data_IF_358500288610
#
_entry.id   IF_358500288610
#
_cell.length_a   1.000
_cell.length_b   1.000
_cell.length_c   1.000
_cell.angle_alpha   90.00
_cell.angle_beta   90.00
_cell.angle_gamma   90.00
#
_symmetry.space_group_name_H-M   'P 1'
#
loop_
_entity.id
_entity.type
_entity.pdbx_description
1 polymer ?
#
# COMPACT_ATOMS: atom_id res chain seq x y z
N UNK A 1 0.21 -19.12 8.78
CA UNK A 1 1.11 -20.47 8.85
C UNK A 1 1.25 -19.94 7.65
N UNK A 2 2.80 -19.20 6.96
CA UNK A 2 3.14 -18.80 5.43
C UNK A 2 3.17 -19.96 4.79
N UNK A 3 2.38 -20.42 3.45
CA UNK A 3 2.52 -21.60 3.01
C UNK A 3 4.54 -21.76 2.17
N UNK A 4 4.79 -22.84 2.10
CA UNK A 4 5.75 -23.34 2.14
C UNK A 4 6.01 -22.50 0.43
N UNK A 5 5.30 -22.63 -0.38
CA UNK A 5 5.43 -22.01 -1.92
C UNK A 5 5.33 -20.48 -1.98
N UNK A 6 5.17 -19.79 -0.74
CA UNK A 6 5.51 -18.19 -0.80
C UNK A 6 7.20 -17.56 -0.91
N UNK A 7 7.61 -18.41 -0.53
CA UNK A 7 9.06 -17.56 -0.56
C UNK A 7 9.79 -17.96 -2.50
N UNK A 8 9.29 -19.02 -2.39
CA UNK A 8 9.39 -19.50 -4.01
C UNK A 8 8.95 -18.72 -5.25
N UNK A 9 7.71 -18.93 -5.16
CA UNK A 9 6.77 -17.06 -5.50
C UNK A 9 7.09 -16.51 -5.55
N UNK A 10 7.62 -15.89 -4.38
CA UNK A 10 8.22 -14.30 -4.66
C UNK A 10 9.81 -14.43 -5.38
N UNK A 11 10.45 -15.11 -5.17
CA UNK A 11 11.29 -15.34 -6.08
C UNK A 11 11.51 -15.63 -7.56
N UNK A 12 10.26 -15.93 -7.98
CA UNK A 12 9.90 -15.98 -8.81
C UNK A 12 9.15 -14.56 -9.51
N UNK A 13 8.35 -14.11 -8.93
CA UNK A 13 8.01 -12.91 -8.98
C UNK A 13 8.53 -11.80 -9.01
N UNK A 14 9.06 -11.31 -7.96
CA UNK A 14 10.27 -10.04 -7.96
C UNK A 14 10.77 -10.08 -9.28
N UNK A 15 11.79 -10.98 -10.13
CA UNK A 15 12.54 -10.69 -11.35
C UNK A 15 11.49 -10.31 -12.33
N UNK A 16 10.47 -10.85 -12.31
CA UNK A 16 8.95 -10.28 -13.30
C UNK A 16 8.74 -9.15 -13.01
N UNK A 17 8.28 -8.63 -11.90
CA UNK A 17 8.25 -7.48 -11.23
C UNK A 17 8.65 -6.28 -11.88
N UNK A 18 9.61 -6.51 -11.28
CA UNK A 18 11.22 -5.68 -11.56
C UNK A 18 11.36 -5.20 -13.40
N UNK A 19 11.16 -5.62 -14.08
CA UNK A 19 10.86 -5.81 -15.66
C UNK A 19 9.65 -5.10 -15.68
N UNK A 20 8.69 -5.28 -15.54
CA UNK A 20 7.60 -4.28 -15.49
C UNK A 20 7.30 -3.13 -15.19
N UNK A 21 8.35 -2.77 -13.89
CA UNK A 21 8.38 -1.43 -13.21
C UNK A 21 8.12 -1.12 -12.08
N UNK A 22 7.76 -2.58 -11.69
CA UNK A 22 6.82 -3.35 -10.24
C UNK A 22 7.60 -3.59 -9.45
N UNK A 23 6.74 -3.28 -8.06
CA UNK A 23 7.55 -4.06 -7.02
C UNK A 23 6.27 -5.21 -6.26
N UNK A 24 6.83 -6.25 -5.87
CA UNK A 24 6.48 -7.31 -4.80
C UNK A 24 6.18 -6.97 -3.61
N UNK A 25 4.93 -6.50 -2.90
CA UNK A 25 4.54 -6.32 -1.85
C UNK A 25 4.39 -7.30 -0.58
N UNK A 26 3.50 -8.47 -1.23
CA UNK A 26 2.75 -9.62 -0.49
C UNK A 26 2.32 -10.65 -1.42
N UNK A 27 2.69 -11.60 -0.77
CA UNK A 27 2.05 -12.22 -1.99
C UNK A 27 1.09 -13.61 -0.31
N UNK A 28 0.23 -14.24 -0.50
CA UNK A 28 -0.82 -15.52 0.17
C UNK A 28 -1.49 -16.31 -0.90
N UNK A 29 -1.23 -17.28 -0.03
CA UNK A 29 -1.76 -18.69 -0.72
C UNK A 29 -3.13 -18.85 0.50
N UNK A 30 -4.23 -18.55 -0.24
CA UNK A 30 -5.77 -19.02 0.68
C UNK A 30 -6.36 -20.70 -0.04
N UNK A 31 -5.76 -21.33 1.02
CA UNK A 31 -5.85 -22.54 0.66
C UNK A 31 -7.64 -22.74 1.67
N UNK A 32 -8.01 -21.86 1.88
CA UNK A 32 -9.82 -22.08 2.87
C UNK A 32 -10.24 -21.23 1.99
N UNK A 33 -9.87 -21.44 0.34
CA UNK A 33 -10.82 -21.11 -0.24
C UNK A 33 -11.31 -22.37 -1.66
N UNK A 34 -12.09 -22.54 -2.44
CA UNK A 34 -12.39 -23.36 -3.46
C UNK A 34 -13.33 -23.24 -4.63
N UNK A 35 -12.09 -22.38 -5.84
CA UNK A 35 -10.82 -23.29 -5.36
C UNK A 35 -9.78 -22.32 -4.63
N UNK A 36 -8.53 -22.82 -3.77
CA UNK A 36 -7.98 -22.39 -3.55
C UNK A 36 -7.06 -20.72 -4.27
N UNK A 37 -7.06 -19.78 -3.16
CA UNK A 37 -6.72 -18.30 -4.02
C UNK A 37 -5.37 -17.82 -3.73
N UNK A 38 -4.28 -17.92 -4.64
CA UNK A 38 -3.08 -17.57 -4.98
C UNK A 38 -3.20 -15.83 -5.04
N UNK A 39 -2.89 -14.99 -4.12
CA UNK A 39 -2.97 -13.77 -3.95
C UNK A 39 -1.95 -12.64 -4.10
N UNK A 40 -1.35 -11.89 -4.97
CA UNK A 40 0.29 -11.36 -5.14
C UNK A 40 -0.24 -9.88 -5.12
N UNK A 41 0.30 -8.91 -4.43
CA UNK A 41 -0.07 -7.75 -4.35
C UNK A 41 1.41 -6.84 -4.93
N UNK A 42 1.07 -6.08 -5.60
CA UNK A 42 2.06 -5.60 -6.80
C UNK A 42 1.89 -4.06 -6.21
N UNK A 43 2.82 -2.87 -6.38
CA UNK A 43 3.06 -1.78 -6.02
C UNK A 43 3.64 -0.91 -7.05
N UNK A 44 3.34 -0.14 -8.01
CA UNK A 44 4.17 1.02 -8.83
C UNK A 44 4.73 1.63 -8.09
N UNK A 45 5.89 1.87 -7.93
CA UNK A 45 7.37 2.79 -7.08
C UNK A 45 6.84 4.52 -7.31
N UNK A 46 6.67 4.45 -8.83
CA UNK A 46 6.67 5.82 -9.28
C UNK A 46 5.39 6.73 -9.54
N UNK A 47 4.46 5.56 -10.04
CA UNK A 47 3.16 6.16 -10.08
C UNK A 47 1.94 5.30 -9.67
N UNK A 48 0.90 5.65 -9.25
CA UNK A 48 -0.31 4.39 -8.92
C UNK A 48 -0.12 3.28 -9.40
N UNK A 49 -0.45 2.10 -8.99
CA UNK A 49 -0.78 0.78 -9.37
C UNK A 49 -2.01 0.49 -10.12
N UNK A 50 -1.72 0.86 -11.00
CA UNK A 50 -3.09 0.75 -13.13
C UNK A 50 -3.55 -0.91 -12.59
N UNK A 51 -4.80 -0.98 -13.47
CA UNK A 51 -5.50 -2.68 -13.97
C UNK A 51 -4.70 -2.85 -14.90
N UNK A 52 -3.95 -2.14 -15.96
CA UNK A 52 -3.24 -2.60 -16.27
C UNK A 52 -1.74 -2.78 -16.06
N UNK A 53 -1.29 -2.42 -14.86
CA UNK A 53 0.01 -2.73 -14.14
C UNK A 53 -0.14 -4.83 -13.40
N UNK A 54 -1.76 -4.45 -12.99
CA UNK A 54 -2.50 -5.76 -12.61
C UNK A 54 -2.17 -7.01 -13.68
N UNK A 55 -3.19 -5.96 -14.84
CA UNK A 55 -2.92 -7.36 -16.07
C UNK A 55 -2.08 -7.53 -16.77
N UNK A 56 -0.32 -7.03 -16.90
CA UNK A 56 0.69 -7.36 -17.12
C UNK A 56 1.38 -8.46 -16.29
N UNK A 57 1.44 -8.22 -15.42
CA UNK A 57 1.94 -8.98 -13.70
C UNK A 57 1.02 -9.87 -14.07
N UNK A 58 0.04 -10.06 -13.86
CA UNK A 58 -1.05 -11.59 -14.27
C UNK A 58 -0.46 -12.34 -15.23
N UNK A 59 -0.38 -11.75 -16.31
CA UNK A 59 0.19 -12.88 -17.60
C UNK A 59 1.37 -12.65 -17.51
N UNK A 60 2.09 -12.52 -16.55
CA UNK A 60 3.48 -12.61 -16.72
C UNK A 60 4.16 -13.95 -15.44
N UNK A 61 3.17 -13.72 -14.56
CA UNK A 61 3.65 -14.64 -13.42
C UNK A 61 2.67 -15.95 -14.01
N UNK A 62 1.25 -16.11 -14.55
CA UNK A 62 0.66 -17.65 -14.77
C UNK A 62 1.62 -17.75 -15.75
N UNK A 63 2.48 -17.28 -16.96
CA UNK A 63 3.16 -17.98 -17.77
C UNK A 63 4.78 -18.46 -17.62
N UNK A 64 4.94 -18.14 -15.76
CA UNK A 64 6.41 -18.49 -15.30
C UNK A 64 5.86 -19.72 -14.52
N UNK A 65 4.75 -19.67 -13.61
CA UNK A 65 3.95 -20.96 -12.81
C UNK A 65 3.88 -22.18 -13.72
N UNK A 66 3.00 -22.14 -15.04
CA UNK A 66 2.84 -23.09 -16.44
C UNK A 66 4.25 -23.91 -16.29
N UNK A 67 5.49 -22.71 -17.09
CA UNK A 67 6.61 -23.33 -17.04
C UNK A 67 7.72 -23.91 -16.54
N UNK A 68 7.08 -23.68 -14.98
CA UNK A 68 7.61 -24.57 -14.07
C UNK A 68 6.92 -25.45 -12.85
N UNK A 69 5.62 -25.64 -13.60
CA UNK A 69 4.69 -26.53 -12.76
C UNK A 69 4.61 -26.34 -11.09
N UNK A 70 4.76 -24.99 -10.84
CA UNK A 70 5.02 -24.98 -9.30
C UNK A 70 3.64 -25.43 -8.70
N UNK A 71 2.41 -24.86 -9.52
CA UNK A 71 1.00 -25.58 -8.01
C UNK A 71 0.77 -26.01 -9.37
N UNK A 72 0.43 -27.94 -9.11
CA UNK A 72 0.03 -28.79 -9.82
C UNK A 72 -1.50 -29.11 -9.61
N UNK A 73 -2.31 -28.42 -8.49
CA UNK A 73 -3.78 -28.11 -8.28
C UNK A 73 -4.30 -26.79 -8.98
N UNK A 74 -6.20 -26.95 -8.55
CA UNK A 74 -6.66 -25.69 -8.96
C UNK A 74 -6.26 -24.89 -8.27
N UNK A 75 -6.10 -23.61 -9.17
CA UNK A 75 -6.17 -22.42 -8.51
C UNK A 75 -6.50 -21.18 -9.20
N UNK A 76 -6.76 -19.88 -8.28
CA UNK A 76 -7.17 -18.65 -8.87
C UNK A 76 -6.18 -17.92 -8.77
N UNK A 77 -6.18 -17.35 -9.59
CA UNK A 77 -4.38 -16.23 -9.46
C UNK A 77 -4.87 -14.88 -9.34
N UNK A 78 -5.19 -14.10 -8.44
CA UNK A 78 -5.39 -12.95 -8.28
C UNK A 78 -4.21 -11.84 -8.16
N UNK A 79 -4.09 -10.62 -8.95
CA UNK A 79 -2.94 -9.81 -8.91
C UNK A 79 -3.73 -8.52 -8.45
N UNK A 80 -3.38 -7.97 -7.27
CA UNK A 80 -3.69 -6.80 -6.83
C UNK A 80 -2.97 -5.63 -6.47
N UNK A 81 -3.00 -4.43 -6.56
CA UNK A 81 -2.79 -3.40 -5.45
C UNK A 81 -3.00 -3.63 -4.32
N UNK A 82 -1.78 -3.38 -3.48
CA UNK A 82 -1.94 -3.29 -2.00
C UNK A 82 -3.34 -1.76 -2.05
N UNK A 83 -4.48 -2.32 -1.36
CA UNK A 83 -5.38 -1.20 -1.49
C UNK A 83 -4.93 0.07 -1.19
N UNK A 84 -5.18 1.56 -1.66
CA UNK A 84 -4.95 2.64 -1.12
C UNK A 84 -5.08 2.11 0.61
N UNK A 85 -3.66 2.15 1.19
CA UNK A 85 -3.71 2.31 2.87
C UNK A 85 -4.51 4.24 2.98
N UNK A 86 -5.89 4.45 3.55
CA UNK A 86 -5.58 5.60 4.15
C UNK A 86 -4.51 6.10 4.55
N UNK A 87 -3.84 5.46 5.00
CA UNK A 87 -2.41 6.30 5.40
C UNK A 87 -1.32 6.77 4.30
N UNK A 88 -1.30 8.36 4.78
CA UNK A 88 -0.46 8.91 3.87
C UNK A 88 1.13 8.82 4.79
N UNK A 89 1.52 8.26 3.48
CA UNK A 89 2.87 7.09 4.08
C UNK A 89 4.32 8.35 2.96
N UNK A 90 4.20 8.49 1.88
CA UNK A 90 4.45 8.65 0.80
C UNK A 90 4.60 10.55 0.69
N UNK A 91 5.64 11.09 -0.02
CA UNK A 91 5.70 12.65 -0.43
C UNK A 91 4.60 12.78 -1.12
N UNK A 92 4.79 11.75 -2.66
CA UNK A 92 3.38 11.85 -3.03
C UNK A 92 2.21 12.18 -3.04
N UNK A 93 1.96 11.37 -1.60
CA UNK A 93 0.23 11.08 -1.61
C UNK A 93 0.25 12.53 -0.52
N UNK A 94 1.10 13.14 0.01
CA UNK A 94 0.52 14.68 1.02
C UNK A 94 0.39 15.86 -0.19
N UNK A 95 1.25 15.20 -1.10
CA UNK A 95 0.98 16.44 -2.38
C UNK A 95 -0.15 16.26 -3.25
N UNK A 96 -0.68 14.83 -3.62
CA UNK A 96 -2.18 14.77 -3.96
C UNK A 96 -3.21 14.94 -3.31
N UNK A 97 -2.88 14.58 -1.99
CA UNK A 97 -4.38 14.68 -0.74
C UNK A 97 -4.14 16.36 -0.14
N UNK A 98 -3.09 17.16 -0.17
CA UNK A 98 -3.29 18.35 -0.47
C UNK A 98 -4.85 18.97 -0.15
N UNK A 99 -5.15 19.62 0.41
CA UNK A 99 -6.92 20.07 0.88
C UNK A 99 -7.54 18.85 1.28
N UNK A 100 -7.45 17.66 1.82
CA UNK A 100 -8.20 17.31 2.04
C UNK A 100 -8.25 16.46 3.11
N UNK A 101 -9.53 16.25 4.09
CA UNK A 101 -9.20 16.04 5.65
C UNK A 101 -7.89 14.93 6.04
N UNK A 102 -7.64 15.42 6.80
CA UNK A 102 -6.64 14.04 7.48
C UNK A 102 -6.61 13.71 8.53
N UNK A 103 -6.37 13.21 9.70
CA UNK A 103 -6.08 12.64 10.94
C UNK A 103 -4.94 12.44 11.46
N UNK A 104 -3.97 13.42 11.95
CA UNK A 104 -2.81 12.47 12.52
C UNK A 104 -2.99 12.25 13.98
N UNK A 105 -2.31 11.29 14.19
CA UNK A 105 -1.76 10.65 15.14
C UNK A 105 -0.42 11.12 15.88
N UNK A 106 -0.04 11.08 17.03
CA UNK A 106 1.29 11.24 17.30
C UNK A 106 1.64 10.20 18.49
N UNK A 107 3.22 9.73 18.83
CA UNK A 107 3.24 8.90 19.47
C UNK A 107 2.97 9.34 20.88
N UNK A 108 2.99 9.88 21.30
CA UNK A 108 2.68 10.69 23.21
C UNK A 108 1.67 12.12 22.74
N UNK A 109 0.89 12.52 23.90
CA UNK A 109 0.26 13.17 23.79
C UNK A 109 1.03 14.28 23.32
N UNK A 110 0.46 15.40 22.44
CA UNK A 110 0.96 16.60 22.00
C UNK A 110 -0.25 17.59 22.11
N UNK A 111 0.55 18.96 23.05
CA UNK A 111 -0.82 19.61 23.27
C UNK A 111 -1.81 18.95 23.89
N UNK A 112 -1.84 17.91 24.79
CA UNK A 112 -3.25 17.57 25.76
C UNK A 112 -3.89 16.90 24.86
N UNK A 113 -3.68 16.00 23.25
CA UNK A 113 -4.36 15.22 22.77
C UNK A 113 -3.33 14.50 21.90
N UNK A 114 -3.74 13.52 21.61
CA UNK A 114 -2.62 12.24 20.74
C UNK A 114 -3.52 12.10 19.39
N UNK A 115 -4.78 13.01 18.75
CA UNK A 115 -5.29 12.91 17.65
C UNK A 115 -5.99 13.99 16.93
N UNK A 116 -5.52 14.54 16.05
CA UNK A 116 -5.23 16.09 15.44
C UNK A 116 -6.26 15.75 14.37
N UNK A 117 -7.35 16.15 13.72
CA UNK A 117 -8.34 16.09 12.67
C UNK A 117 -8.50 17.90 11.61
N UNK A 118 -7.97 17.73 10.49
CA UNK A 118 -7.47 18.62 9.98
C UNK A 118 -7.96 18.54 8.86
N UNK A 119 -8.10 19.88 7.55
CA UNK A 119 -7.17 19.40 6.16
C UNK A 119 -6.08 19.78 6.28
N UNK A 120 -5.64 18.98 5.24
CA UNK A 120 -3.85 18.96 4.99
C UNK A 120 -3.64 20.05 4.31
N UNK A 121 -2.65 20.69 5.01
CA UNK A 121 -1.64 21.82 4.05
C UNK A 121 -0.98 21.93 3.56
N UNK A 122 0.05 20.58 4.33
CA UNK A 122 1.50 19.98 3.98
C UNK A 122 2.29 19.29 4.71
N UNK A 123 3.19 18.73 4.47
CA UNK A 123 4.36 17.80 5.41
C UNK A 123 5.71 18.03 4.85
N UNK A 124 6.50 18.47 5.87
CA UNK A 124 8.40 18.65 4.89
C UNK A 124 8.87 18.03 5.91
N UNK A 125 10.13 18.17 6.25
CA UNK A 125 10.65 17.15 7.46
C UNK A 125 10.79 17.99 8.74
N UNK A 126 10.21 19.45 8.73
CA UNK A 126 10.40 19.79 10.22
C UNK A 126 8.68 19.29 11.07
N UNK A 127 7.99 19.23 9.71
CA UNK A 127 7.04 18.56 10.62
C UNK A 127 5.36 18.76 9.43
N UNK A 128 4.07 18.35 9.98
CA UNK A 128 3.29 18.17 9.33
C UNK A 128 2.06 19.35 9.63
N UNK A 129 1.75 19.99 8.64
CA UNK A 129 0.75 21.25 8.83
C UNK A 129 -0.65 20.78 8.44
N UNK A 130 -1.88 21.47 9.56
CA UNK A 130 -3.11 21.21 9.10
C UNK A 130 -3.48 22.55 9.25
N UNK A 131 -5.22 22.25 8.66
CA UNK A 131 -5.77 23.60 8.92
C UNK A 131 -6.64 23.52 9.61
N UNK A 132 -6.68 23.53 11.10
CA UNK A 132 -8.00 23.35 12.00
C UNK A 132 -8.94 24.25 12.35
N UNK A 133 -10.07 24.18 11.53
CA UNK A 133 -11.26 25.57 11.46
C UNK A 133 -10.83 26.78 11.20
N UNK A 134 -9.78 26.82 9.90
CA UNK A 134 -9.18 28.25 9.66
C UNK A 134 -7.71 28.57 10.19
N UNK A 135 -7.28 28.02 11.19
CA UNK A 135 -5.99 28.32 11.97
C UNK A 135 -4.99 27.07 11.22
N UNK A 136 -3.84 27.65 10.91
CA UNK A 136 -2.87 26.84 10.49
C UNK A 136 -2.18 26.24 11.87
N UNK A 137 -2.18 24.77 12.09
CA UNK A 137 -1.47 24.34 13.10
C UNK A 137 0.03 23.30 12.68
N UNK A 138 0.99 23.43 13.24
CA UNK A 138 1.91 22.83 12.64
C UNK A 138 2.11 20.90 13.88
N UNK A 139 2.24 19.77 13.44
CA UNK A 139 2.75 19.15 14.43
C UNK A 139 4.27 18.39 14.40
N UNK A 140 4.81 18.47 15.11
CA UNK A 140 6.67 18.41 14.85
C UNK A 140 6.43 16.91 14.22
N UNK A 141 7.09 16.54 12.62
CA UNK A 141 7.76 15.57 12.30
C UNK A 141 7.91 14.12 13.57
N UNK A 142 8.63 14.37 14.38
CA UNK A 142 9.01 13.23 15.52
C UNK A 142 8.10 12.71 16.02
N UNK A 143 6.80 13.42 16.35
CA UNK A 143 5.94 13.27 17.42
C UNK A 143 5.02 12.55 16.63
N UNK A 144 5.11 12.76 14.97
CA UNK A 144 3.61 11.89 14.06
C UNK A 144 4.27 10.42 13.89
N UNK A 145 3.31 9.42 14.22
CA UNK A 145 3.32 8.39 14.23
C UNK A 145 2.13 7.99 12.62
N UNK A 146 1.17 8.70 13.00
CA UNK A 146 0.65 7.91 11.31
C UNK A 146 -0.49 9.14 11.00
N UNK A 147 -0.51 9.43 9.50
CA UNK A 147 -1.65 10.20 9.37
C UNK A 147 -2.22 9.49 8.14
N UNK A 148 -3.76 9.57 8.23
CA UNK A 148 -4.66 9.04 7.37
C UNK A 148 -5.78 9.84 6.85
N UNK A 149 -6.42 9.22 6.03
CA UNK A 149 -7.49 10.19 5.09
C UNK A 149 -8.21 9.85 5.90
N UNK A 150 -9.15 11.17 6.22
CA UNK A 150 -10.49 11.54 7.12
C UNK A 150 -11.44 11.48 6.08
N UNK A 151 -12.28 10.08 5.57
CA UNK A 151 -13.31 9.95 4.64
C UNK A 151 -14.52 10.52 5.23
N UNK A 152 -14.95 11.90 5.84
CA UNK A 152 -15.99 12.21 6.60
C UNK A 152 -17.28 11.09 6.84
N UNK A 153 -17.45 10.73 7.39
CA UNK A 153 -18.46 9.20 7.88
C UNK A 153 -19.10 10.88 8.65
#
# INVERSE_FOLDING_TARGET
MTHPLIPQLIDLATPLAQDLGLEIVEALFQTNRRPPVLRVYIRNPIRDTSLDDCERMSRALEAQLDAKEIILDTYVLEISSPGITQDLTTDREFISFKGFGVIVQTFEPYQGQQEWRGQLIRRDESGVYLNLKGRAFAIPRQLVSRVKLDDGG
#
